data_IF_767051639714
#
_entry.id   IF_767051639714
#
_cell.length_a   1.000
_cell.length_b   1.000
_cell.length_c   1.000
_cell.angle_alpha   90.00
_cell.angle_beta   90.00
_cell.angle_gamma   90.00
#
_symmetry.space_group_name_H-M   'P 1'
#
loop_
_entity.id
_entity.type
_entity.pdbx_description
1 polymer ?
#
# COMPACT_ATOMS: atom_id res chain seq x y z
N UNK A 1 -5.37 -13.99 -6.98
CA UNK A 1 -5.78 -13.76 -5.36
C UNK A 1 -7.20 -13.42 -5.31
N UNK A 2 -7.70 -12.53 -5.94
CA UNK A 2 -9.56 -12.77 -5.92
C UNK A 2 -10.35 -14.09 -6.48
N UNK A 3 -9.95 -14.78 -7.33
CA UNK A 3 -10.88 -15.84 -7.62
C UNK A 3 -10.45 -16.89 -6.83
N UNK A 4 -9.74 -16.79 -5.18
CA UNK A 4 -9.71 -18.07 -4.17
C UNK A 4 -10.27 -17.89 -3.34
N UNK A 5 -11.27 -17.18 -3.45
CA UNK A 5 -11.90 -17.02 -1.95
C UNK A 5 -13.36 -17.02 -1.68
N UNK A 6 -13.96 -17.52 -2.72
CA UNK A 6 -15.17 -17.98 -3.23
C UNK A 6 -16.25 -17.07 -3.14
N UNK A 7 -15.90 -16.13 -4.23
CA UNK A 7 -16.69 -14.96 -4.21
C UNK A 7 -17.28 -14.90 -5.85
N UNK A 8 -17.24 -15.96 -6.49
CA UNK A 8 -17.22 -15.54 -8.07
C UNK A 8 -19.01 -15.40 -8.40
N UNK A 9 -20.16 -15.53 -7.57
CA UNK A 9 -21.02 -15.58 -7.92
C UNK A 9 -21.76 -14.66 -8.35
N UNK A 10 -21.46 -13.22 -7.54
CA UNK A 10 -21.96 -12.17 -7.35
C UNK A 10 -21.70 -11.25 -8.84
N UNK A 11 -20.89 -11.38 -9.89
CA UNK A 11 -20.80 -10.64 -10.83
C UNK A 11 -22.00 -10.65 -12.37
N UNK A 12 -22.47 -11.89 -11.99
CA UNK A 12 -23.25 -11.85 -13.66
C UNK A 12 -24.66 -11.58 -13.40
N UNK A 13 -24.94 -11.08 -13.08
CA UNK A 13 -26.68 -10.32 -13.56
C UNK A 13 -26.23 -9.14 -14.06
N UNK A 14 -26.41 -9.23 -15.46
CA UNK A 14 -27.12 -8.83 -16.93
C UNK A 14 -27.28 -7.15 -16.38
N UNK A 15 -26.24 -6.59 -16.68
CA UNK A 15 -26.57 -4.54 -17.38
C UNK A 15 -27.81 -4.92 -18.74
N UNK A 16 -29.35 -4.84 -17.82
CA UNK A 16 -30.57 -4.74 -19.08
C UNK A 16 -31.23 -3.70 -18.52
N UNK A 17 -30.84 -2.38 -19.50
CA UNK A 17 -31.40 -1.25 -19.91
C UNK A 17 -32.70 -0.72 -18.84
N UNK A 18 -32.63 1.08 -18.05
CA UNK A 18 -33.69 1.55 -18.36
C UNK A 18 -32.99 2.91 -18.12
N UNK A 19 -33.43 3.72 -19.27
CA UNK A 19 -33.72 5.06 -19.97
C UNK A 19 -33.43 6.57 -18.66
N UNK A 20 -32.24 7.30 -19.49
CA UNK A 20 -31.95 8.90 -19.26
C UNK A 20 -32.73 9.65 -18.52
N UNK A 21 -32.71 10.14 -17.49
CA UNK A 21 -33.05 11.16 -17.03
C UNK A 21 -32.25 12.26 -16.08
N UNK A 22 -32.29 14.08 -17.37
CA UNK A 22 -31.67 14.69 -16.91
C UNK A 22 -31.98 15.51 -16.01
N UNK A 23 -31.71 15.49 -14.27
CA UNK A 23 -32.07 16.40 -13.82
C UNK A 23 -30.95 16.72 -12.91
N UNK A 24 -30.02 18.27 -12.97
CA UNK A 24 -28.92 18.92 -12.87
C UNK A 24 -29.85 19.22 -11.61
N UNK A 25 -29.07 19.41 -10.13
CA UNK A 25 -29.09 20.00 -9.01
C UNK A 25 -27.78 19.97 -8.35
N UNK A 26 -27.70 21.24 -8.43
CA UNK A 26 -26.50 21.80 -7.41
C UNK A 26 -26.95 22.00 -6.08
N UNK A 27 -25.79 21.78 -5.42
CA UNK A 27 -25.92 21.81 -3.67
C UNK A 27 -26.77 21.22 -2.72
N UNK A 28 -26.19 20.00 -1.77
CA UNK A 28 -26.66 20.16 -0.71
C UNK A 28 -25.77 19.16 0.19
N UNK A 29 -24.93 19.31 0.48
CA UNK A 29 -24.17 18.56 1.55
C UNK A 29 -25.00 18.22 2.97
N UNK A 30 -26.06 19.05 3.32
CA UNK A 30 -26.92 19.08 4.25
C UNK A 30 -27.94 17.82 4.44
N UNK A 31 -28.07 17.56 3.35
CA UNK A 31 -29.43 16.56 3.14
C UNK A 31 -29.36 15.13 3.28
N UNK A 32 -28.01 14.82 3.53
CA UNK A 32 -27.90 13.25 3.62
C UNK A 32 -27.31 13.17 5.37
N UNK A 33 -27.63 14.16 6.40
CA UNK A 33 -27.33 14.33 7.57
C UNK A 33 -29.00 13.97 8.27
N UNK A 34 -29.67 14.87 7.33
CA UNK A 34 -31.29 14.59 7.89
C UNK A 34 -31.80 13.78 7.60
N UNK A 35 -31.72 12.81 6.90
CA UNK A 35 -31.83 11.48 6.10
C UNK A 35 -32.02 10.06 6.71
N UNK A 36 -30.38 10.59 7.17
CA UNK A 36 -29.63 9.27 8.14
C UNK A 36 -30.50 9.52 10.04
N UNK A 37 -30.64 10.83 10.37
CA UNK A 37 -31.08 10.89 11.49
C UNK A 37 -32.63 10.12 11.40
N UNK A 38 -33.47 10.32 10.02
CA UNK A 38 -35.06 10.00 10.10
C UNK A 38 -34.97 8.29 10.06
N UNK A 39 -34.32 7.68 9.36
CA UNK A 39 -34.10 6.63 8.91
C UNK A 39 -33.53 5.72 10.34
N UNK A 40 -32.84 6.39 11.66
CA UNK A 40 -32.67 5.61 12.45
C UNK A 40 -33.60 6.12 13.22
N UNK A 41 -34.44 7.12 13.47
CA UNK A 41 -35.45 7.24 14.39
C UNK A 41 -36.39 6.08 13.95
N UNK A 42 -36.78 5.56 12.79
CA UNK A 42 -37.70 4.86 12.61
C UNK A 42 -37.03 3.18 12.59
N UNK A 43 -36.11 2.79 12.81
CA UNK A 43 -35.66 1.81 12.63
C UNK A 43 -35.51 1.40 14.38
N UNK A 44 -35.17 2.48 15.43
CA UNK A 44 -35.07 2.52 16.44
C UNK A 44 -36.88 2.00 17.05
N UNK A 45 -37.72 3.10 16.46
CA UNK A 45 -39.22 2.55 16.66
C UNK A 45 -39.54 1.02 16.50
N UNK A 46 -38.90 0.07 15.86
CA UNK A 46 -39.11 -0.95 15.85
C UNK A 46 -38.56 -2.04 16.80
N UNK A 47 -39.14 -3.03 17.07
CA UNK A 47 -39.16 -4.05 17.79
C UNK A 47 -37.43 -4.55 17.71
N UNK A 48 -36.44 -4.45 18.11
CA UNK A 48 -35.06 -5.04 17.75
C UNK A 48 -33.70 -3.89 16.87
N UNK A 49 -34.65 -2.86 16.82
CA UNK A 49 -33.82 -2.05 16.11
C UNK A 49 -32.68 -0.93 16.74
N UNK A 50 -33.05 -1.11 18.15
CA UNK A 50 -32.18 -0.26 18.86
C UNK A 50 -30.42 -1.33 18.76
N UNK A 51 -30.89 -2.84 18.90
CA UNK A 51 -29.52 -3.45 18.15
C UNK A 51 -28.82 -3.62 17.36
N UNK A 52 -30.17 -3.52 16.60
CA UNK A 52 -29.69 -3.01 14.97
C UNK A 52 -28.35 -2.21 15.10
N UNK A 53 -29.03 -0.93 15.65
CA UNK A 53 -27.89 0.20 15.26
C UNK A 53 -26.82 0.23 16.53
N UNK A 54 -27.00 -0.56 17.22
CA UNK A 54 -25.72 -0.54 18.67
C UNK A 54 -24.81 -1.93 17.98
N UNK A 55 -25.13 -2.82 17.02
CA UNK A 55 -23.98 -3.45 15.88
C UNK A 55 -23.67 -2.69 15.19
N UNK A 56 -24.37 -1.84 14.54
CA UNK A 56 -24.12 -1.09 13.09
C UNK A 56 -23.16 -0.33 13.54
N UNK A 57 -23.17 0.92 14.67
CA UNK A 57 -22.29 1.24 15.49
C UNK A 57 -20.89 0.78 15.93
N UNK A 58 -21.11 -0.42 16.16
CA UNK A 58 -19.87 -1.18 16.43
C UNK A 58 -19.14 -1.53 15.75
N UNK A 59 -19.69 -2.13 14.18
CA UNK A 59 -19.52 -2.28 13.17
C UNK A 59 -18.40 -1.10 12.56
N UNK A 60 -19.21 -0.30 12.29
CA UNK A 60 -18.11 1.04 11.86
C UNK A 60 -16.70 1.45 12.83
N UNK A 61 -17.19 1.37 14.08
CA UNK A 61 -15.66 1.22 15.05
C UNK A 61 -14.66 0.45 14.71
N UNK A 62 -15.37 -1.24 14.29
CA UNK A 62 -14.57 -1.80 14.46
C UNK A 62 -13.28 -1.61 13.03
N UNK A 63 -14.55 -1.23 12.17
CA UNK A 63 -13.62 -0.79 10.38
C UNK A 63 -12.52 0.01 10.57
N UNK A 64 -13.15 1.34 11.69
CA UNK A 64 -12.56 2.18 11.76
C UNK A 64 -10.70 1.76 12.55
N UNK A 65 -10.97 1.01 13.52
CA UNK A 65 -9.84 0.91 14.15
C UNK A 65 -8.90 -0.44 13.55
N UNK A 66 -9.33 -0.89 12.48
CA UNK A 66 -8.88 -1.68 11.81
C UNK A 66 -7.88 -1.05 10.34
N UNK A 67 -8.50 -0.34 10.17
CA UNK A 67 -7.94 1.08 9.26
C UNK A 67 -7.14 1.34 9.48
N UNK A 68 -7.25 1.89 10.73
CA UNK A 68 -6.17 2.39 11.48
C UNK A 68 -4.67 1.41 11.77
N UNK A 69 -5.05 0.60 12.01
CA UNK A 69 -4.29 -1.04 12.18
C UNK A 69 -3.30 -1.40 10.95
N UNK A 70 -3.92 -1.20 9.42
CA UNK A 70 -3.47 -1.46 8.76
C UNK A 70 -2.42 -0.30 7.87
N UNK A 71 -3.10 1.19 8.14
CA UNK A 71 -1.96 2.03 8.15
C UNK A 71 -0.81 1.94 8.70
N UNK A 72 -1.38 1.84 9.70
CA UNK A 72 0.35 1.77 10.71
C UNK A 72 1.31 0.50 9.90
N UNK A 73 0.57 -0.74 9.84
CA UNK A 73 1.69 -1.66 9.18
C UNK A 73 2.10 -1.06 8.22
N UNK A 74 1.70 -0.80 7.24
CA UNK A 74 1.66 -0.43 5.39
C UNK A 74 2.93 0.62 6.15
N UNK A 75 3.13 1.88 7.10
CA UNK A 75 4.07 2.38 7.19
C UNK A 75 5.16 1.99 7.71
N UNK A 76 5.02 1.18 8.70
CA UNK A 76 6.07 0.01 9.23
C UNK A 76 7.21 -0.40 8.24
N UNK A 77 6.46 -1.18 7.48
CA UNK A 77 6.63 -1.74 6.07
C UNK A 77 7.41 -0.94 5.05
N UNK A 78 6.75 0.11 4.63
CA UNK A 78 7.25 1.24 4.14
C UNK A 78 8.56 1.74 4.10
N UNK A 79 8.65 2.10 6.16
CA UNK A 79 10.40 2.83 6.10
C UNK A 79 11.31 1.66 6.47
N UNK A 80 10.73 0.31 6.55
CA UNK A 80 11.60 -0.99 6.46
C UNK A 80 12.13 -0.91 4.53
N UNK A 81 11.46 -0.91 3.87
CA UNK A 81 11.36 -0.77 2.43
C UNK A 81 12.44 0.53 2.11
N UNK A 82 12.28 1.41 2.28
CA UNK A 82 13.04 2.98 2.17
C UNK A 82 14.50 3.22 2.50
N UNK A 83 14.86 2.24 3.91
CA UNK A 83 15.98 2.09 4.61
C UNK A 83 16.94 1.07 3.94
N UNK A 84 16.31 0.04 3.55
CA UNK A 84 16.67 -0.77 2.31
C UNK A 84 16.96 -0.08 1.20
N UNK A 85 16.61 0.32 0.81
CA UNK A 85 16.55 0.96 -0.73
C UNK A 85 17.34 2.12 -0.61
N UNK A 86 17.48 2.90 0.22
CA UNK A 86 19.03 3.86 0.97
C UNK A 86 20.23 3.11 0.64
N UNK A 87 20.30 2.25 1.66
CA UNK A 87 21.44 1.11 2.06
C UNK A 87 21.80 1.16 0.46
N UNK A 88 20.78 0.35 -0.22
CA UNK A 88 21.09 -0.46 -1.36
C UNK A 88 21.84 1.06 -2.35
N UNK A 89 21.40 2.01 -2.50
CA UNK A 89 21.74 2.83 -3.22
C UNK A 89 23.09 3.71 -2.71
N UNK A 90 23.35 3.75 -1.44
CA UNK A 90 24.76 3.97 -1.23
C UNK A 90 25.61 3.41 -1.51
N UNK A 91 25.74 1.63 -1.86
CA UNK A 91 26.34 1.04 -2.01
C UNK A 91 26.45 0.88 -3.80
N UNK A 92 25.86 1.83 -4.06
CA UNK A 92 25.57 1.95 -5.87
C UNK A 92 24.77 1.25 -6.22
N UNK A 93 24.15 0.47 -5.96
CA UNK A 93 23.02 -0.72 -6.60
C UNK A 93 21.74 0.05 -6.97
N UNK A 94 21.41 0.10 -8.38
CA UNK A 94 20.14 0.89 -8.82
C UNK A 94 19.23 -0.40 -8.79
N UNK A 95 17.84 0.20 -8.64
CA UNK A 95 16.67 -0.36 -8.41
C UNK A 95 16.09 0.22 -9.29
N UNK A 96 14.71 -0.32 -10.13
CA UNK A 96 14.13 0.11 -10.99
C UNK A 96 12.24 0.22 -10.39
N UNK A 97 11.23 0.26 -10.73
CA UNK A 97 9.84 1.26 -10.01
C UNK A 97 9.67 -0.14 -10.02
N UNK A 98 9.93 -1.76 -10.65
CA UNK A 98 8.74 -2.69 -10.33
C UNK A 98 9.74 -3.29 -9.36
N UNK A 99 10.85 -3.03 -8.48
CA UNK A 99 11.79 -3.65 -7.59
C UNK A 99 12.86 -4.70 -7.82
N UNK A 100 13.26 -4.33 -9.26
CA UNK A 100 13.74 -5.19 -10.29
C UNK A 100 15.15 -4.60 -9.53
N UNK A 101 16.60 -5.32 -9.51
CA UNK A 101 18.12 -4.80 -9.66
C UNK A 101 18.67 -4.18 -10.88
N UNK A 102 18.78 -2.87 -11.79
CA UNK A 102 19.38 -2.34 -13.16
C UNK A 102 20.89 -3.12 -12.96
N UNK A 103 21.92 -2.43 -11.86
CA UNK A 103 22.99 -2.93 -11.78
C UNK A 103 23.82 -2.36 -10.56
N UNK A 104 24.88 -2.04 -10.66
CA UNK A 104 26.17 -1.07 -9.55
C UNK A 104 26.86 -0.79 -10.60
N UNK A 105 26.81 0.97 -9.95
CA UNK A 105 27.52 2.03 -9.99
C UNK A 105 28.73 1.86 -8.91
N UNK A 106 29.99 2.46 -9.71
CA UNK A 106 31.17 2.71 -8.70
C UNK A 106 30.89 4.23 -8.03
N UNK A 107 30.88 3.93 -6.93
CA UNK A 107 31.18 4.96 -5.75
C UNK A 107 31.91 5.96 -6.27
N UNK A 108 31.04 7.21 -6.74
CA UNK A 108 32.03 8.46 -6.76
C UNK A 108 32.54 9.30 -5.91
N UNK A 109 32.55 8.94 -4.60
CA UNK A 109 32.90 9.81 -3.39
C UNK A 109 34.26 9.63 -2.37
N UNK A 110 34.05 7.69 -2.84
CA UNK A 110 34.84 6.66 -2.29
C UNK A 110 35.97 6.39 -2.80
N UNK A 111 37.30 6.62 -2.47
CA UNK A 111 38.37 5.57 -3.33
C UNK A 111 38.18 4.22 -3.27
N UNK A 112 38.31 3.37 -4.52
CA UNK A 112 38.02 2.13 -4.70
C UNK A 112 39.27 1.59 -6.10
N UNK A 113 39.03 0.52 -5.29
CA UNK A 113 40.11 -0.68 -6.95
C UNK A 113 39.05 -1.44 -7.57
N UNK A 114 38.82 -1.42 -8.79
CA UNK A 114 38.38 -2.25 -9.53
C UNK A 114 38.90 -3.70 -10.20
N UNK A 115 38.19 -4.51 -9.86
CA UNK A 115 38.99 -5.98 -10.40
C UNK A 115 39.33 -5.98 -11.97
N UNK A 116 39.94 -6.19 -12.66
CA UNK A 116 40.57 -5.86 -13.84
C UNK A 116 40.09 -7.44 -14.58
N UNK A 117 40.15 -8.79 -13.79
CA UNK A 117 40.36 -9.84 -14.17
C UNK A 117 39.03 -10.24 -14.99
N UNK A 118 39.19 -11.06 -15.87
CA UNK A 118 37.92 -11.12 -16.89
C UNK A 118 37.13 -12.87 -16.26
N UNK A 119 37.92 -13.17 -15.55
CA UNK A 119 37.16 -14.83 -15.23
C UNK A 119 35.59 -14.31 -14.87
N UNK A 120 34.94 -14.94 -15.22
CA UNK A 120 33.40 -14.75 -14.57
C UNK A 120 33.05 -15.46 -13.39
N UNK A 121 34.27 -16.39 -12.65
CA UNK A 121 34.53 -17.14 -11.65
C UNK A 121 35.37 -16.95 -10.28
N UNK A 122 35.91 -15.81 -10.19
CA UNK A 122 37.07 -15.37 -9.59
C UNK A 122 36.34 -15.07 -8.50
N UNK A 123 37.21 -15.27 -7.45
CA UNK A 123 36.46 -15.51 -6.03
C UNK A 123 36.67 -13.98 -5.04
N UNK A 124 37.80 -12.96 -5.78
CA UNK A 124 38.05 -12.13 -5.36
C UNK A 124 36.17 -10.88 -6.05
N UNK A 125 36.49 -9.66 -5.12
CA UNK A 125 35.67 -8.98 -5.50
C UNK A 125 35.59 -8.08 -6.65
N UNK A 126 34.60 -7.83 -7.09
CA UNK A 126 34.65 -6.64 -8.49
C UNK A 126 34.96 -5.49 -8.12
N UNK A 127 34.98 -5.26 -6.96
CA UNK A 127 35.00 -3.90 -6.34
C UNK A 127 35.53 -4.07 -4.65
N UNK A 128 36.46 -3.13 -4.68
CA UNK A 128 36.78 -3.08 -2.87
C UNK A 128 36.90 -1.47 -2.67
N UNK A 129 36.28 -0.87 -1.69
CA UNK A 129 36.04 0.10 -0.86
C UNK A 129 37.26 0.47 -0.31
N UNK A 130 37.96 1.57 -0.29
CA UNK A 130 39.29 2.20 0.58
C UNK A 130 38.66 3.19 1.18
N UNK A 131 37.94 2.88 2.63
CA UNK A 131 38.09 3.95 3.63
C UNK A 131 38.88 4.34 4.10
N UNK A 132 38.78 5.52 5.17
CA UNK A 132 39.69 6.26 5.56
C UNK A 132 40.38 4.71 7.37
N UNK A 133 41.69 4.59 7.09
CA UNK A 133 42.27 3.50 7.97
C UNK A 133 43.44 2.94 6.91
N UNK A 134 43.59 1.13 7.20
CA UNK A 134 43.93 0.42 7.03
C UNK A 134 43.55 -0.35 6.16
N UNK A 135 43.70 -0.73 4.72
CA UNK A 135 42.88 -1.67 4.30
C UNK A 135 43.91 -2.65 4.25
N UNK A 136 44.15 -3.70 4.79
CA UNK A 136 45.07 -4.66 4.08
C UNK A 136 44.61 -5.99 3.10
N UNK A 137 45.94 -6.03 2.40
CA UNK A 137 46.04 -6.92 1.06
C UNK A 137 46.24 -8.35 1.51
#
# INVERSE_FOLDING_TARGET
>A
LLRAQGLGDIIDTSMGSLTASPSSCSLSSQVGLTAVSSIQERIMSTPGGEEAIERLKESEKIIAELNETWEEKLRKTEAIRMEREALLAEMGVAIREDGGTLGVFSPKKTPHLVNLNEDPLMSECLLYYIKDGITRV
#
